data_IF_048811158703
#
_entry.id   IF_048811158703
#
_cell.length_a   1.000
_cell.length_b   1.000
_cell.length_c   1.000
_cell.angle_alpha   90.00
_cell.angle_beta   90.00
_cell.angle_gamma   90.00
#
_symmetry.space_group_name_H-M   'P 1'
#
loop_
_entity.id
_entity.type
_entity.pdbx_description
1 polymer ?
#
# COMPACT_ATOMS: atom_id res chain seq x y z
N UNK A 1 -6.06 13.85 -22.64
CA UNK A 1 -7.04 12.58 -21.94
C UNK A 1 -6.50 11.97 -21.18
N UNK A 2 -5.39 11.92 -21.07
CA UNK A 2 -4.78 10.74 -20.25
C UNK A 2 -4.49 12.01 -18.16
N UNK A 3 -4.82 13.07 -19.35
CA UNK A 3 -3.93 14.20 -17.56
C UNK A 3 -5.38 14.55 -17.28
N UNK A 4 -6.16 14.60 -17.91
CA UNK A 4 -7.73 14.85 -17.67
C UNK A 4 -8.44 13.61 -17.00
N UNK A 5 -8.11 12.37 -17.28
CA UNK A 5 -8.59 11.46 -16.36
C UNK A 5 -8.11 10.92 -14.79
N UNK A 6 -6.53 11.91 -14.75
CA UNK A 6 -5.92 11.71 -13.52
C UNK A 6 -6.57 13.48 -12.74
N UNK A 7 -6.72 13.87 -13.45
CA UNK A 7 -7.13 15.57 -12.99
C UNK A 7 -8.41 15.35 -12.54
N UNK A 8 -8.87 14.94 -10.97
CA UNK A 8 -9.90 14.29 -10.60
C UNK A 8 -11.07 15.54 -10.56
N UNK A 9 -11.16 16.56 -10.69
CA UNK A 9 -12.39 17.33 -11.07
C UNK A 9 -13.51 17.20 -11.15
N UNK A 10 -13.95 15.78 -11.76
CA UNK A 10 -15.10 15.66 -11.81
C UNK A 10 -15.61 14.58 -10.54
N UNK A 11 -14.94 14.25 -9.64
CA UNK A 11 -15.34 13.64 -8.55
C UNK A 11 -16.33 14.93 -7.90
N UNK A 12 -17.26 14.15 -7.34
CA UNK A 12 -18.58 15.10 -6.44
C UNK A 12 -17.49 15.35 -4.76
N UNK A 13 -17.85 16.23 -4.47
CA UNK A 13 -16.88 16.58 -3.06
C UNK A 13 -17.02 15.48 -2.07
N UNK A 14 -18.38 14.79 -1.92
CA UNK A 14 -18.67 13.87 -1.28
C UNK A 14 -18.26 12.32 -1.95
N UNK A 15 -18.08 12.28 -2.82
CA UNK A 15 -17.64 10.72 -3.41
C UNK A 15 -16.30 11.07 -2.88
N UNK A 16 -15.23 12.26 -3.37
CA UNK A 16 -13.77 12.15 -2.65
C UNK A 16 -13.74 11.61 -1.46
N UNK A 17 -14.13 12.80 -0.98
CA UNK A 17 -14.76 12.45 0.99
C UNK A 17 -14.98 10.65 0.91
N UNK A 18 -15.47 10.01 0.36
CA UNK A 18 -15.91 8.39 1.03
C UNK A 18 -14.92 7.73 0.47
N UNK A 19 -14.49 8.39 -0.76
CA UNK A 19 -13.29 7.40 -1.20
C UNK A 19 -12.36 7.18 -0.47
N UNK A 20 -11.74 8.79 -0.57
CA UNK A 20 -10.50 8.62 0.60
C UNK A 20 -10.74 8.98 2.04
N UNK A 21 -12.12 8.61 2.62
CA UNK A 21 -12.17 8.24 3.82
C UNK A 21 -12.38 6.57 3.87
N UNK A 22 -13.58 6.07 3.40
CA UNK A 22 -13.94 4.16 3.67
C UNK A 22 -12.90 3.73 3.12
N UNK A 23 -12.81 4.02 1.75
CA UNK A 23 -12.18 3.05 0.92
C UNK A 23 -11.22 2.85 0.61
N UNK A 24 -10.22 3.63 0.83
CA UNK A 24 -8.58 4.13 1.50
C UNK A 24 -8.77 2.86 2.37
N UNK A 25 -9.60 3.31 4.23
CA UNK A 25 -9.12 2.24 5.12
C UNK A 25 -9.59 0.93 4.54
N UNK A 26 -10.54 0.86 3.79
CA UNK A 26 -10.32 -0.70 3.26
C UNK A 26 -9.14 -1.28 3.02
N UNK A 27 -8.50 -0.20 2.04
CA UNK A 27 -7.25 -0.99 1.36
C UNK A 27 -6.21 -0.72 2.36
N UNK A 28 -6.18 -0.06 3.37
CA UNK A 28 -5.20 0.02 4.59
C UNK A 28 -5.07 -1.27 5.04
N UNK A 29 -6.34 -2.01 5.09
CA UNK A 29 -6.59 -3.00 6.07
C UNK A 29 -5.98 -4.24 5.04
N UNK A 30 -6.57 -4.50 3.80
CA UNK A 30 -6.05 -5.45 3.33
C UNK A 30 -4.52 -5.45 3.05
N UNK A 31 -3.69 -4.15 2.69
CA UNK A 31 -2.66 -4.15 2.54
C UNK A 31 -2.16 -4.39 3.68
N UNK A 32 -2.18 -3.88 5.22
CA UNK A 32 -2.09 -4.08 6.17
C UNK A 32 -1.69 -6.15 6.79
N UNK A 33 -3.10 -6.63 6.51
CA UNK A 33 -3.23 -8.11 6.55
C UNK A 33 -2.42 -8.92 5.03
N UNK A 34 -2.41 -8.61 4.17
CA UNK A 34 -1.32 -9.30 3.20
C UNK A 34 0.25 -9.00 3.76
N UNK A 35 0.46 -8.01 3.73
CA UNK A 35 1.61 -7.76 3.81
C UNK A 35 2.20 -8.38 5.43
N UNK A 36 1.35 -8.29 6.34
CA UNK A 36 1.69 -9.26 7.40
C UNK A 36 1.33 -10.78 7.66
N UNK A 37 0.37 -11.04 6.60
CA UNK A 37 0.50 -12.53 6.15
C UNK A 37 1.41 -13.22 5.30
N UNK A 38 2.15 -12.32 4.45
CA UNK A 38 3.33 -12.82 3.89
C UNK A 38 4.49 -13.04 4.40
N UNK A 39 4.57 -11.93 5.93
CA UNK A 39 5.64 -12.21 6.98
C UNK A 39 5.60 -13.46 7.52
N UNK A 40 4.45 -13.38 7.74
CA UNK A 40 4.14 -14.83 8.52
C UNK A 40 4.50 -15.95 7.85
N UNK A 41 4.02 -16.28 6.72
CA UNK A 41 4.70 -16.95 5.82
C UNK A 41 5.87 -17.16 5.53
N UNK A 42 6.89 -16.30 5.20
CA UNK A 42 8.13 -16.51 5.10
C UNK A 42 8.95 -16.78 6.44
N UNK A 43 8.09 -16.15 7.72
CA UNK A 43 8.83 -16.85 8.95
C UNK A 43 8.82 -18.10 9.46
N UNK A 44 7.09 -18.67 9.13
CA UNK A 44 7.27 -19.84 9.65
C UNK A 44 7.60 -20.98 8.81
N UNK A 45 8.55 -20.90 7.79
CA UNK A 45 8.92 -21.87 6.89
C UNK A 45 10.02 -21.60 6.11
N UNK A 46 11.14 -21.05 6.70
CA UNK A 46 12.45 -20.48 6.42
C UNK A 46 13.37 -21.24 4.99
N UNK A 47 13.11 -22.29 5.52
CA UNK A 47 14.10 -23.24 4.53
C UNK A 47 13.09 -23.86 3.31
N UNK A 48 12.15 -24.28 4.03
CA UNK A 48 10.72 -25.01 2.56
C UNK A 48 10.35 -24.17 1.44
N UNK A 49 10.41 -22.96 2.25
CA UNK A 49 9.54 -22.46 0.92
C UNK A 49 10.02 -21.76 -0.31
N UNK A 50 11.63 -21.29 -0.26
CA UNK A 50 12.38 -21.97 -1.37
C UNK A 50 12.48 -23.09 -2.04
N UNK A 51 12.56 -24.04 -1.51
CA UNK A 51 11.97 -24.87 -2.33
C UNK A 51 10.92 -25.30 -3.46
N UNK A 52 10.35 -23.69 -2.95
CA UNK A 52 9.01 -23.81 -3.82
C UNK A 52 9.56 -23.04 -4.99
N UNK A 53 8.73 -23.56 -6.81
CA UNK A 53 9.54 -22.96 -7.62
C UNK A 53 8.70 -21.52 -7.89
N UNK A 54 7.94 -20.98 -6.86
CA UNK A 54 7.63 -19.50 -7.26
C UNK A 54 8.64 -18.61 -5.86
N UNK A 55 8.64 -19.38 -5.46
CA UNK A 55 9.36 -18.14 -3.85
C UNK A 55 10.93 -18.23 -4.05
N UNK A 56 11.50 -19.19 -5.27
CA UNK A 56 12.87 -19.00 -5.30
C UNK A 56 13.40 -17.95 -5.06
N UNK A 57 13.05 -17.22 -5.89
CA UNK A 57 13.28 -15.45 -6.83
C UNK A 57 13.51 -14.57 -4.95
N UNK A 58 12.89 -15.09 -3.92
CA UNK A 58 12.75 -14.39 -2.71
C UNK A 58 13.87 -14.84 -1.61
N UNK A 59 14.75 -15.84 -2.47
CA UNK A 59 16.34 -16.33 -1.43
C UNK A 59 17.22 -15.10 -1.72
N UNK A 60 17.53 -14.80 -2.72
CA UNK A 60 18.12 -13.63 -3.21
C UNK A 60 18.68 -12.13 -2.48
N UNK A 61 17.60 -12.16 -1.63
CA UNK A 61 17.78 -11.32 -0.29
C UNK A 61 17.24 -11.37 0.62
N UNK A 62 18.10 -11.35 1.60
CA UNK A 62 18.37 -11.84 3.31
C UNK A 62 16.66 -11.76 3.89
N UNK A 63 16.38 -13.38 4.29
CA UNK A 63 15.37 -13.43 4.82
C UNK A 63 15.06 -12.62 5.94
N UNK A 64 15.38 -12.27 7.12
CA UNK A 64 15.27 -11.27 7.64
C UNK A 64 15.08 -9.66 7.23
N UNK A 65 15.43 -9.42 6.31
CA UNK A 65 15.30 -8.25 5.46
C UNK A 65 13.33 -8.33 4.94
N UNK A 66 13.29 -9.71 4.26
CA UNK A 66 12.01 -9.64 3.50
C UNK A 66 10.87 -9.80 4.58
N UNK A 67 11.14 -10.59 5.79
CA UNK A 67 10.34 -10.92 6.55
C UNK A 67 10.23 -9.27 7.61
N UNK A 68 11.66 -8.72 7.89
CA UNK A 68 11.71 -7.81 8.15
C UNK A 68 10.02 -6.38 8.03
N UNK A 69 10.73 -5.97 6.78
CA UNK A 69 10.20 -5.28 5.57
C UNK A 69 8.42 -5.55 5.51
N UNK A 70 8.41 -6.49 5.83
CA UNK A 70 6.85 -6.84 5.48
C UNK A 70 6.47 -7.05 6.69
N UNK A 71 6.46 -7.31 7.83
CA UNK A 71 6.27 -7.36 9.02
C UNK A 71 5.97 -5.70 9.13
N UNK A 72 7.22 -4.95 9.37
CA UNK A 72 6.74 -3.30 9.75
C UNK A 72 6.40 -2.81 9.13
N UNK A 73 5.95 -3.59 7.85
CA UNK A 73 4.97 -2.22 7.07
C UNK A 73 3.84 -2.87 7.17
N UNK A 74 3.37 -4.33 7.37
CA UNK A 74 1.95 -4.47 7.29
C UNK A 74 1.80 -4.15 9.12
N UNK A 75 2.51 -4.54 9.85
CA UNK A 75 1.67 -4.24 10.96
C UNK A 75 1.79 -2.74 11.32
N UNK A 76 2.82 -1.57 10.75
CA UNK A 76 1.95 -0.44 10.97
C UNK A 76 1.01 0.10 10.38
N UNK A 77 0.80 -0.34 9.66
CA UNK A 77 -0.17 -0.12 8.69
C UNK A 77 -1.35 -1.05 9.10
N UNK A 78 -1.64 -1.20 9.64
CA UNK A 78 -2.35 -2.28 10.38
C UNK A 78 -2.75 -1.64 11.82
N UNK A 79 -1.64 -0.87 13.01
CA UNK A 79 -1.62 0.09 13.52
C UNK A 79 -2.38 1.61 13.35
N UNK A 80 -2.10 1.93 12.52
CA UNK A 80 -2.27 2.90 11.60
C UNK A 80 -3.66 3.35 11.23
N UNK A 81 -4.06 2.06 11.23
CA UNK A 81 -5.88 1.92 10.82
C UNK A 81 -6.61 2.67 12.10
N UNK A 82 -6.33 2.10 13.43
CA UNK A 82 -7.09 2.67 14.68
C UNK A 82 -6.71 4.06 14.66
N UNK A 83 -5.14 4.36 14.62
CA UNK A 83 -4.79 5.67 14.51
C UNK A 83 -6.25 6.49 14.07
N UNK A 84 -6.68 7.78 15.11
CA UNK A 84 -7.61 9.59 14.65
C UNK A 84 -6.26 10.21 14.47
N UNK A 85 -6.70 10.74 13.46
CA UNK A 85 -6.54 12.36 13.54
C UNK A 85 -5.72 12.69 12.01
N UNK A 86 -5.62 13.85 11.62
CA UNK A 86 -4.99 14.08 10.32
C UNK A 86 -3.52 13.54 10.29
N UNK A 87 -2.71 14.07 10.94
CA UNK A 87 -1.23 13.31 10.61
C UNK A 87 -1.10 11.55 10.44
N UNK A 88 -1.96 11.22 11.52
CA UNK A 88 -2.08 9.33 11.54
C UNK A 88 -2.68 9.19 9.90
N UNK A 89 -3.47 9.77 9.35
CA UNK A 89 -4.37 9.53 8.17
C UNK A 89 -2.87 10.05 7.08
N UNK A 90 -1.98 11.16 7.09
CA UNK A 90 -1.49 11.52 5.89
C UNK A 90 -0.03 9.94 6.35
N UNK A 91 0.50 9.95 8.25
CA UNK A 91 1.40 8.94 7.59
C UNK A 91 0.97 7.55 7.80
N UNK A 92 -0.08 7.03 7.49
CA UNK A 92 -0.79 6.04 6.88
C UNK A 92 -0.91 6.32 4.93
N UNK A 93 -1.15 7.10 4.57
CA UNK A 93 -1.19 7.29 3.32
C UNK A 93 0.49 8.10 2.17
N UNK A 94 1.34 8.09 3.56
CA UNK A 94 2.97 7.44 2.83
C UNK A 94 3.12 6.43 3.07
N UNK A 95 2.28 5.55 4.55
CA UNK A 95 2.63 4.41 4.51
C UNK A 95 2.25 3.39 3.27
N UNK A 96 1.33 3.64 2.63
CA UNK A 96 0.94 2.89 1.01
C UNK A 96 1.42 3.00 0.42
N UNK A 97 2.02 4.10 0.11
CA UNK A 97 3.10 4.52 -1.44
C UNK A 97 4.14 3.57 -0.72
N UNK A 98 4.69 3.73 0.35
CA UNK A 98 5.96 2.84 0.47
C UNK A 98 5.10 0.87 -0.03
N UNK A 99 4.41 0.72 1.18
CA UNK A 99 3.32 -0.54 0.68
C UNK A 99 3.14 -1.28 -0.77
N UNK A 100 3.08 0.24 -1.88
CA UNK A 100 2.73 -0.02 -3.26
C UNK A 100 4.28 -0.35 -3.78
N UNK A 101 5.32 0.39 -3.41
CA UNK A 101 6.91 0.03 -3.89
C UNK A 101 7.08 -1.67 -3.45
N UNK A 102 6.22 -1.82 -1.82
CA UNK A 102 6.85 -2.76 -1.38
C UNK A 102 6.07 -4.26 -2.38
N UNK A 103 4.60 -4.09 -2.79
CA UNK A 103 3.95 -5.06 -3.61
C UNK A 103 4.34 -5.17 -5.17
N UNK A 104 5.37 -3.94 -5.40
CA UNK A 104 5.79 -3.78 -7.14
C UNK A 104 7.04 -4.54 -6.59
N UNK A 105 7.96 -4.77 -6.17
CA UNK A 105 9.15 -5.39 -5.70
C UNK A 105 8.59 -6.99 -5.70
N UNK A 106 7.57 -7.14 -4.72
CA UNK A 106 7.31 -8.48 -5.03
C UNK A 106 6.62 -9.06 -5.93
N UNK A 107 6.41 -8.19 -6.97
CA UNK A 107 5.89 -8.82 -8.39
C UNK A 107 6.80 -9.06 -8.93
N UNK A 108 7.84 -8.21 -8.92
CA UNK A 108 9.37 -8.38 -9.86
C UNK A 108 9.20 -10.06 -9.55
N UNK A 109 9.86 -10.15 -8.12
CA UNK A 109 9.92 -11.50 -7.63
C UNK A 109 9.38 -12.63 -8.38
N UNK A 110 8.09 -12.44 -8.28
CA UNK A 110 7.35 -13.97 -8.84
C UNK A 110 7.16 -13.84 -10.35
N UNK A 111 7.23 -12.45 -11.05
CA UNK A 111 7.61 -12.39 -12.45
C UNK A 111 9.01 -12.76 -12.99
N UNK A 112 9.91 -12.85 -11.95
CA UNK A 112 11.40 -13.08 -12.14
C UNK A 112 11.35 -14.81 -11.89
N UNK A 113 10.48 -15.71 -11.46
CA UNK A 113 9.69 -16.82 -11.03
C UNK A 113 9.26 -17.76 -12.49
N UNK A 114 9.22 -16.82 -13.44
CA UNK A 114 8.93 -17.59 -14.66
C UNK A 114 9.59 -18.15 -15.36
N UNK A 115 9.27 -18.82 -16.32
CA UNK A 115 7.52 -19.75 -15.95
C UNK A 115 7.79 -20.92 -14.47
N UNK A 116 6.63 -21.22 -14.34
CA UNK A 116 5.27 -21.18 -15.19
C UNK A 116 4.44 -19.68 -14.51
N UNK A 117 3.40 -19.63 -15.37
CA UNK A 117 2.22 -18.47 -14.50
C UNK A 117 1.81 -18.78 -13.70
N UNK A 118 1.96 -18.05 -12.49
CA UNK A 118 1.28 -18.13 -11.04
C UNK A 118 -0.12 -17.36 -10.83
N UNK A 119 -0.51 -17.21 -9.98
CA UNK A 119 -1.75 -16.08 -9.51
C UNK A 119 -0.59 -15.50 -8.72
N UNK A 120 0.82 -15.31 -7.87
CA UNK A 120 1.45 -14.21 -7.67
C UNK A 120 2.13 -13.00 -8.86
N UNK A 121 1.85 -13.41 -10.14
CA UNK A 121 1.93 -12.60 -11.15
C UNK A 121 0.92 -11.37 -11.30
N UNK A 122 0.30 -11.74 -10.75
CA UNK A 122 -1.62 -10.58 -10.66
C UNK A 122 -2.00 -10.11 -9.69
N UNK A 123 -1.51 -10.46 -8.70
CA UNK A 123 -2.31 -9.95 -7.17
C UNK A 123 -1.41 -8.70 -6.68
N UNK A 124 -0.02 -8.75 -6.60
CA UNK A 124 0.66 -7.78 -6.36
C UNK A 124 1.12 -6.76 -6.81
N UNK A 125 0.73 -7.07 -8.58
CA UNK A 125 0.71 -6.09 -9.23
C UNK A 125 -0.45 -4.70 -9.20
N UNK A 126 -1.53 -5.58 -9.25
CA UNK A 126 -2.81 -4.71 -8.60
C UNK A 126 -2.44 -3.97 -7.36
N UNK A 127 -2.00 -4.43 -6.51
CA UNK A 127 -1.66 -4.27 -4.81
C UNK A 127 -0.89 -2.56 -4.94
N UNK A 128 -0.17 -2.92 -6.03
CA UNK A 128 1.07 -1.97 -5.96
C UNK A 128 0.35 -0.70 -6.24
N UNK A 129 -0.37 -0.81 -8.16
CA UNK A 129 -0.95 0.13 -8.28
C UNK A 129 -2.26 0.66 -7.53
N UNK A 130 -2.90 -0.16 -6.70
CA UNK A 130 -3.72 0.72 -5.68
C UNK A 130 -3.06 1.48 -4.57
N UNK A 131 -2.46 0.69 -3.92
CA UNK A 131 -1.58 1.47 -3.04
C UNK A 131 -0.85 2.63 -3.48
N UNK A 132 -0.37 3.17 -4.61
CA UNK A 132 0.41 3.99 -5.52
C UNK A 132 -0.85 4.75 -5.10
N UNK A 133 -2.20 4.88 -5.93
CA UNK A 133 -3.20 5.55 -6.68
C UNK A 133 -3.83 6.28 -5.32
N UNK A 134 -3.96 5.57 -4.24
CA UNK A 134 -4.92 5.54 -3.45
C UNK A 134 -4.13 6.71 -2.27
N UNK A 135 -2.46 6.32 -2.10
CA UNK A 135 -1.81 6.65 -1.15
C UNK A 135 -1.57 8.54 -1.65
N UNK A 136 -1.21 8.61 -3.01
CA UNK A 136 -1.16 9.91 -3.57
C UNK A 136 -1.91 10.71 -3.41
N UNK A 137 -3.51 10.12 -3.93
CA UNK A 137 -4.77 10.97 -3.84
C UNK A 137 -5.09 11.48 -2.36
N UNK A 138 -4.93 10.38 -1.17
CA UNK A 138 -5.16 10.29 0.08
C UNK A 138 -4.58 11.72 0.68
N UNK A 139 -3.18 11.95 -0.03
CA UNK A 139 -1.88 12.68 0.64
C UNK A 139 -2.30 14.43 0.07
N UNK A 140 -2.75 14.24 -1.08
CA UNK A 140 -3.38 15.55 -1.77
C UNK A 140 -4.77 15.44 -1.20
N UNK A 141 -5.40 15.06 -1.04
CA UNK A 141 -7.20 15.38 -0.04
C UNK A 141 -6.65 16.01 0.61
N UNK A 142 -5.72 15.72 1.42
CA UNK A 142 -5.40 16.14 3.21
C UNK A 142 -4.95 17.04 3.32
N UNK A 143 -3.86 17.42 1.86
CA UNK A 143 -2.86 19.06 2.14
C UNK A 143 -3.77 19.71 1.16
N UNK A 144 -4.73 19.47 0.63
CA UNK A 144 -5.88 20.81 0.03
C UNK A 144 -6.85 20.89 1.42
N UNK A 145 -7.31 19.94 2.29
CA UNK A 145 -8.00 19.87 3.33
C UNK A 145 -7.58 21.46 4.31
N UNK A 146 -6.36 20.98 4.43
CA UNK A 146 -5.13 21.58 5.45
C UNK A 146 -4.82 23.08 4.95
N UNK A 147 -4.67 22.88 3.51
CA UNK A 147 -4.42 24.35 3.51
C UNK A 147 -5.87 25.34 3.15
N UNK A 148 -6.80 24.87 2.99
CA UNK A 148 -8.49 25.25 3.45
C UNK A 148 -8.61 25.72 4.14
N UNK A 149 -8.17 25.48 5.43
CA UNK A 149 -8.52 25.18 6.98
C UNK A 149 -7.37 26.57 7.61
N UNK A 150 -6.25 26.27 6.99
CA UNK A 150 -4.80 27.81 7.47
C UNK A 150 -5.27 29.01 6.66
N UNK A 151 -6.34 28.87 5.40
CA UNK A 151 -6.85 30.14 5.21
C UNK A 151 -7.75 30.75 5.36
N UNK A 152 -8.59 29.71 6.58
CA UNK A 152 -9.68 30.16 6.91
C UNK A 152 -9.10 30.91 8.32
N UNK A 153 -8.54 30.67 8.99
CA UNK A 153 -7.84 30.59 10.11
C UNK A 153 -6.89 32.04 10.14
N UNK A 154 -6.14 32.34 8.60
CA UNK A 154 -6.02 33.69 8.82
C UNK A 154 -7.06 34.50 8.32
N UNK A 155 -8.10 34.39 7.89
CA UNK A 155 -9.06 35.48 7.46
C UNK A 155 -10.19 35.51 8.66
N UNK A 156 -10.01 34.95 10.07
CA UNK A 156 -10.63 35.83 11.13
C UNK A 156 -9.55 36.52 12.08
#
# INVERSE_FOLDING_TARGET
MLRFLTERRFLPAGFQAWLFGTATRVLEAVIGLGLSGYAAVFALAPDEIYAWRIYYKFQDIPEAWTVGVLAAAGLLQTALLFARGVRACVASAYLLLFSGFVWFLVSVAFWGAYPPLNTGMVVPPLLAFFCALAGNNALRFLFSAQKSRGLADEGS
#
